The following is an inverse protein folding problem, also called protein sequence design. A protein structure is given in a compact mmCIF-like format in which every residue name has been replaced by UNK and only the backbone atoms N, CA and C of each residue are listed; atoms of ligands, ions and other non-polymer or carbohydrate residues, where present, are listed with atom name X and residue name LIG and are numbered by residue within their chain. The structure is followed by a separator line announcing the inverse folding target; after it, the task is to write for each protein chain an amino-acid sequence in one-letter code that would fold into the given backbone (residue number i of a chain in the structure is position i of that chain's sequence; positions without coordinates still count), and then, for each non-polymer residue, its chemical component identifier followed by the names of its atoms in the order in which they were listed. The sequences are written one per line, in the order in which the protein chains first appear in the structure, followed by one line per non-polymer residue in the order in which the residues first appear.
data_IF_318063166363
#
_entry.id   IF_318063166363
#
_cell.length_a   1.000
_cell.length_b   1.000
_cell.length_c   1.000
_cell.angle_alpha   90.00
_cell.angle_beta   90.00
_cell.angle_gamma   90.00
#
_symmetry.space_group_name_H-M   'P 1'
#
loop_
_entity.id
_entity.type
_entity.pdbx_description
1 polymer ?
#
# COMPACT_ATOMS: atom_id res chain seq x y z
N UNK A 1 -17.70 -18.96 -10.50
CA UNK A 1 -17.30 -17.67 -10.85
C UNK A 1 -17.76 -16.75 -10.25
N UNK A 2 -16.89 -15.56 -9.96
CA UNK A 2 -17.01 -14.48 -8.95
C UNK A 2 -17.98 -13.64 -9.97
N UNK A 3 -18.81 -13.25 -8.77
CA UNK A 3 -20.11 -12.03 -9.13
C UNK A 3 -19.58 -11.02 -9.67
N UNK A 4 -19.78 -9.98 -10.68
CA UNK A 4 -19.43 -9.10 -10.97
C UNK A 4 -18.85 -7.46 -10.22
N UNK A 5 -19.68 -7.42 -9.18
CA UNK A 5 -19.32 -6.35 -8.27
C UNK A 5 -18.57 -6.83 -7.37
N UNK A 6 -18.05 -8.62 -7.44
CA UNK A 6 -16.71 -9.02 -6.27
C UNK A 6 -16.06 -8.55 -7.47
N UNK A 7 -15.58 -8.50 -8.76
CA UNK A 7 -14.78 -8.46 -9.15
C UNK A 7 -14.03 -7.14 -9.15
N UNK A 8 -15.11 -6.12 -9.02
CA UNK A 8 -14.96 -4.70 -9.31
C UNK A 8 -14.26 -4.24 -8.22
N UNK A 9 -14.93 -4.56 -6.98
CA UNK A 9 -14.59 -4.10 -5.54
C UNK A 9 -13.00 -5.25 -5.54
N UNK A 10 -12.75 -6.28 -5.84
CA UNK A 10 -11.48 -6.68 -5.52
C UNK A 10 -9.93 -6.16 -6.49
N UNK A 11 -11.03 -5.63 -7.61
CA UNK A 11 -9.76 -5.08 -8.38
C UNK A 11 -9.10 -3.42 -7.56
N UNK A 12 -10.78 -2.83 -7.15
CA UNK A 12 -10.29 -1.55 -6.23
C UNK A 12 -9.49 -1.62 -5.11
N UNK A 13 -9.40 -2.93 -4.45
CA UNK A 13 -9.42 -3.28 -3.42
C UNK A 13 -7.78 -3.55 -3.07
N UNK A 14 -7.84 -4.22 -4.53
CA UNK A 14 -6.37 -4.77 -4.82
C UNK A 14 -5.13 -3.22 -5.29
N UNK A 15 -6.02 -2.35 -5.92
CA UNK A 15 -5.40 -0.92 -6.02
C UNK A 15 -5.29 0.02 -5.23
N UNK A 16 -5.71 -0.34 -3.81
CA UNK A 16 -6.05 0.65 -2.84
C UNK A 16 -4.45 0.22 -2.20
N UNK A 17 -4.27 -1.86 -1.78
CA UNK A 17 -3.59 -2.67 -1.15
C UNK A 17 -1.91 -1.55 -1.85
N UNK A 18 -1.97 -1.58 -3.60
CA UNK A 18 -0.26 -1.47 -4.16
C UNK A 18 0.05 -0.07 -3.61
N UNK A 19 -1.40 0.81 -3.49
CA UNK A 19 -0.54 2.44 -3.16
C UNK A 19 -0.07 2.54 -2.04
N UNK A 20 -1.00 1.45 -1.08
CA UNK A 20 -0.45 1.63 0.63
C UNK A 20 0.73 1.01 0.61
N UNK A 21 1.87 -0.37 -0.44
CA UNK A 21 2.96 -1.33 -0.41
C UNK A 21 3.96 -0.52 -0.68
N UNK A 22 3.56 0.44 -1.95
CA UNK A 22 4.39 1.30 -2.75
C UNK A 22 5.43 2.08 -1.40
N UNK A 23 3.90 3.05 -0.86
CA UNK A 23 4.66 3.57 0.34
C UNK A 23 5.42 3.02 1.65
N UNK A 24 5.07 1.76 1.80
CA UNK A 24 6.17 1.41 2.89
C UNK A 24 7.07 0.60 2.31
N UNK A 25 7.69 0.65 0.92
CA UNK A 25 8.34 0.24 0.14
C UNK A 25 9.22 1.20 0.22
N UNK A 26 9.15 2.55 -0.10
CA UNK A 26 9.72 4.00 -0.22
C UNK A 26 10.45 4.10 1.31
N UNK A 27 9.52 4.14 2.20
CA UNK A 27 9.73 4.08 3.52
C UNK A 27 10.89 3.06 4.16
N UNK A 28 10.69 2.08 4.08
CA UNK A 28 11.85 1.00 4.67
C UNK A 28 13.28 1.16 3.68
N UNK A 29 13.30 1.78 2.09
CA UNK A 29 14.25 1.83 1.73
C UNK A 29 14.86 2.92 2.09
N UNK A 30 14.59 4.23 2.01
CA UNK A 30 14.70 5.31 2.85
C UNK A 30 15.15 5.32 3.97
N UNK A 31 14.57 4.76 4.97
CA UNK A 31 14.91 4.34 6.68
C UNK A 31 15.32 3.42 6.91
N UNK A 32 16.16 3.29 7.20
CA UNK A 32 17.13 1.99 7.17
C UNK A 32 16.96 1.50 8.83
N UNK A 33 16.35 2.03 9.36
CA UNK A 33 15.89 1.62 10.81
C UNK A 33 14.81 1.19 10.73
N UNK A 34 14.02 1.12 9.46
CA UNK A 34 12.89 0.08 9.55
C UNK A 34 13.02 -1.51 8.81
N UNK A 35 14.23 -1.10 8.58
CA UNK A 35 14.75 -2.71 7.53
C UNK A 35 15.07 -3.80 8.53
N UNK A 36 15.32 -3.10 9.90
CA UNK A 36 15.57 -4.24 10.50
C UNK A 36 15.17 -4.29 11.71
N UNK A 37 14.91 -5.38 12.84
CA UNK A 37 14.00 -5.49 14.00
C UNK A 37 14.47 -4.41 15.14
N UNK A 38 13.29 -3.52 14.88
CA UNK A 38 13.65 -2.22 16.13
C UNK A 38 13.58 -2.61 17.55
N UNK A 39 14.82 -2.94 18.04
CA UNK A 39 14.43 -3.17 19.86
C UNK A 39 14.32 -2.47 20.72
N UNK A 40 12.83 -1.82 20.44
CA UNK A 40 12.79 -0.42 21.49
C UNK A 40 11.28 -0.70 22.02
N UNK A 41 10.51 -0.07 22.88
CA UNK A 41 9.71 0.00 23.56
C UNK A 41 8.53 0.35 22.39
N UNK A 42 7.30 -0.10 22.84
CA UNK A 42 5.96 0.37 21.37
C UNK A 42 6.04 1.68 21.41
N UNK A 43 6.07 2.23 22.35
CA UNK A 43 5.79 3.47 22.82
C UNK A 43 6.95 4.71 21.41
N UNK A 44 8.27 4.19 21.48
CA UNK A 44 9.14 4.32 20.65
C UNK A 44 9.45 4.26 19.48
N UNK A 45 8.83 3.55 18.79
CA UNK A 45 8.61 2.31 17.71
C UNK A 45 7.42 3.65 17.24
N UNK A 46 6.36 3.84 17.83
CA UNK A 46 5.43 4.99 17.04
C UNK A 46 5.69 6.29 16.66
N UNK A 47 6.50 6.47 17.63
CA UNK A 47 7.15 8.15 17.45
C UNK A 47 8.54 8.12 16.66
N UNK A 48 9.15 6.59 15.90
CA UNK A 48 9.92 6.58 15.02
C UNK A 48 9.49 6.65 13.73
N UNK A 49 7.74 5.75 13.55
CA UNK A 49 7.53 5.75 12.65
C UNK A 49 6.66 7.13 12.16
N UNK A 50 6.08 7.67 13.21
CA UNK A 50 5.79 9.03 12.74
C UNK A 50 6.54 10.03 12.35
N UNK A 51 8.18 9.82 12.60
CA UNK A 51 9.09 11.10 12.64
C UNK A 51 9.33 10.52 10.89
N UNK A 52 9.58 9.10 10.61
CA UNK A 52 9.65 8.94 9.09
C UNK A 52 8.59 9.72 8.22
N UNK A 53 7.14 9.66 8.69
CA UNK A 53 6.07 10.29 8.09
C UNK A 53 6.74 11.98 7.57
N UNK A 54 6.52 12.41 8.94
CA UNK A 54 6.98 13.32 8.53
C UNK A 54 8.08 14.18 8.18
N UNK A 55 9.36 13.36 8.03
CA UNK A 55 10.01 13.38 7.38
C UNK A 55 9.96 13.07 5.72
N UNK A 56 9.47 11.99 5.80
CA UNK A 56 8.67 11.83 4.10
C UNK A 56 8.23 12.68 3.35
N UNK A 57 6.95 13.41 3.96
CA UNK A 57 6.25 14.32 3.69
C UNK A 57 7.13 15.57 3.35
N UNK A 58 7.42 16.12 4.53
CA UNK A 58 8.45 17.19 4.03
C UNK A 58 9.44 17.03 2.93
N UNK A 59 10.71 15.85 2.88
CA UNK A 59 11.35 15.71 1.59
C UNK A 59 10.28 15.79 0.27
N UNK A 60 9.15 15.06 0.53
CA UNK A 60 8.69 15.05 -0.80
C UNK A 60 8.39 16.44 -1.15
N UNK A 61 8.24 17.90 -0.14
CA UNK A 61 7.58 18.47 -0.70
C UNK A 61 8.53 19.86 -1.38
N UNK A 62 9.75 19.00 -0.32
CA UNK A 62 10.89 20.10 -0.59
C UNK A 62 12.02 20.00 -0.98
N UNK A 63 12.27 18.66 -1.94
CA UNK A 63 13.48 17.54 -2.87
C UNK A 63 12.74 16.91 -3.81
N UNK A 64 11.50 17.09 -4.34
CA UNK A 64 10.71 16.23 -4.63
C UNK A 64 11.77 15.45 -5.63
N UNK A 65 13.38 15.96 -6.89
CA UNK A 65 13.56 15.27 -7.91
C UNK A 65 14.42 14.49 -7.51
N UNK A 66 14.79 15.08 -6.04
CA UNK A 66 16.08 14.00 -5.87
C UNK A 66 15.56 12.92 -4.62
N UNK A 67 14.71 12.95 -3.99
CA UNK A 67 13.92 12.48 -2.89
C UNK A 67 12.81 11.48 -3.56
N UNK A 68 12.02 11.40 -4.48
CA UNK A 68 11.35 11.12 -4.97
C UNK A 68 11.01 10.98 -7.08
N UNK A 69 12.54 10.48 -7.54
CA UNK A 69 12.01 10.65 -8.46
C UNK A 69 10.74 10.24 -8.96
N UNK A 70 10.60 10.55 -10.36
CA UNK A 70 9.60 9.37 -11.18
C UNK A 70 9.92 7.81 -11.64
N UNK A 71 10.82 7.61 -11.78
CA UNK A 71 11.35 6.39 -11.87
C UNK A 71 11.31 5.43 -10.55
N UNK A 72 11.47 6.08 -9.29
CA UNK A 72 11.70 5.28 -8.22
C UNK A 72 10.22 4.65 -7.38
N UNK A 73 9.10 5.56 -8.31
CA UNK A 73 7.71 5.13 -7.40
C UNK A 73 6.72 4.45 -8.42
N UNK A 74 6.22 3.09 -8.24
CA UNK A 74 5.42 2.30 -9.04
C UNK A 74 4.11 3.47 -9.54
N UNK A 75 3.73 3.58 -11.01
CA UNK A 75 2.80 4.40 -11.84
C UNK A 75 2.06 3.08 -12.24
N UNK A 76 0.71 3.85 -12.58
CA UNK A 76 0.04 2.89 -13.07
C UNK A 76 -0.76 4.06 -14.20
N UNK A 77 -0.89 3.24 -15.16
CA UNK A 77 -1.52 3.61 -16.34
C UNK A 77 -3.03 3.92 -16.26
N UNK A 78 -3.63 4.96 -16.26
CA UNK A 78 -5.14 5.50 -16.14
C UNK A 78 -5.94 4.40 -17.10
N UNK A 79 -5.35 4.70 -18.48
CA UNK A 79 -5.95 3.80 -19.72
C UNK A 79 -5.93 2.89 -20.24
N UNK A 80 -4.85 2.06 -19.45
CA UNK A 80 -4.42 0.47 -20.07
C UNK A 80 -4.53 -0.12 -18.64
N UNK A 81 -4.17 0.40 -17.75
CA UNK A 81 -4.59 -0.22 -16.46
C UNK A 81 -3.09 -0.77 -16.13
N UNK A 82 -1.80 -0.53 -17.42
CA UNK A 82 -0.72 -1.13 -17.04
C UNK A 82 0.24 -0.59 -15.90
N UNK A 83 1.11 -1.20 -15.37
CA UNK A 83 1.73 -1.22 -14.47
C UNK A 83 2.91 -0.88 -14.77
N UNK A 84 4.16 0.26 -14.37
CA UNK A 84 5.52 0.00 -14.44
C UNK A 84 5.92 0.43 -12.84
N UNK A 85 6.60 -0.87 -12.40
CA UNK A 85 7.21 -0.88 -11.30
C UNK A 85 8.02 0.31 -11.07
N UNK A 86 8.13 1.10 -10.09
CA UNK A 86 9.34 1.58 -9.94
C UNK A 86 10.82 1.17 -9.61
N UNK A 87 11.69 1.52 -10.35
CA UNK A 87 12.95 1.37 -9.63
C UNK A 87 13.58 1.82 -8.15
N UNK A 88 12.89 0.48 -7.48
CA UNK A 88 13.20 0.64 -6.15
C UNK A 88 14.91 0.36 -5.95
N UNK A 89 15.75 0.93 -4.75
CA UNK A 89 17.22 0.90 -4.72
C UNK A 89 17.39 -0.38 -4.33
N UNK A 90 18.69 -1.71 -4.99
CA UNK A 90 18.66 -2.76 -4.86
C UNK A 90 19.14 -2.92 -3.32
N UNK A 91 17.49 -3.14 -2.55
CA UNK A 91 18.15 -3.70 -1.05
C UNK A 91 17.26 -4.22 -0.61
N UNK A 92 17.07 -5.17 0.00
CA UNK A 92 16.13 -6.26 0.75
C UNK A 92 14.65 -5.83 0.41
N UNK A 93 14.38 -6.87 -0.65
CA UNK A 93 13.09 -7.12 -0.43
C UNK A 93 12.22 -7.04 0.78
N UNK A 94 11.72 -5.75 0.81
CA UNK A 94 9.92 -6.07 2.03
C UNK A 94 9.52 -7.33 1.56
N UNK A 95 9.58 -8.33 2.19
CA UNK A 95 8.86 -9.55 1.50
C UNK A 95 7.34 -9.46 1.49
N UNK A 96 7.13 -10.13 -0.40
CA UNK A 96 5.58 -9.60 -0.49
C UNK A 96 4.99 -10.37 0.86
N UNK A 97 3.57 -9.39 1.16
CA UNK A 97 3.03 -10.35 2.35
C UNK A 97 2.59 -11.65 1.72
N UNK A 98 3.24 -12.47 2.20
CA UNK A 98 3.08 -13.95 1.77
C UNK A 98 1.30 -14.23 2.18
N UNK A 99 0.21 -14.62 1.00
CA UNK A 99 -0.97 -14.68 1.02
C UNK A 99 -1.07 -16.34 2.31
N UNK A 100 -1.31 -16.05 3.41
CA UNK A 100 -1.50 -17.04 4.14
C UNK A 100 -2.50 -18.76 3.88
N UNK A 101 -1.38 -19.64 4.00
CA UNK A 101 -2.23 -20.77 3.95
C UNK A 101 -3.61 -21.54 3.74
N UNK A 102 -4.21 -20.69 4.50
CA UNK A 102 -5.87 -20.58 4.28
C UNK A 102 -6.56 -19.71 3.60
N UNK A 103 -6.74 -20.82 2.11
CA UNK A 103 -7.53 -20.85 1.29
C UNK A 103 -8.52 -20.07 1.25
N UNK A 104 -9.22 -20.29 2.43
CA UNK A 104 -10.75 -19.81 2.86
C UNK A 104 -10.92 -18.84 3.90
N UNK A 105 -11.24 -17.76 3.37
CA UNK A 105 -11.23 -16.85 4.49
C UNK A 105 -12.90 -16.88 5.75
N UNK A 106 -12.58 -16.54 7.09
CA UNK A 106 -13.76 -16.74 7.69
C UNK A 106 -14.92 -15.81 7.54
N UNK A 107 -16.14 -16.70 7.95
CA UNK A 107 -17.57 -16.12 7.67
C UNK A 107 -17.41 -14.33 7.94
N UNK A 108 -16.76 -14.17 8.74
CA UNK A 108 -16.90 -12.72 9.30
C UNK A 108 -16.54 -11.87 8.45
N UNK A 109 -15.08 -12.36 7.65
CA UNK A 109 -14.79 -11.59 7.28
C UNK A 109 -15.27 -11.84 5.64
N UNK A 110 -15.64 -12.86 5.52
CA UNK A 110 -16.69 -12.76 4.14
C UNK A 110 -18.11 -11.84 4.38
N UNK A 111 -18.63 -11.30 5.31
CA UNK A 111 -19.40 -10.30 5.91
C UNK A 111 -18.74 -8.87 6.04
N UNK A 112 -17.78 -8.70 6.45
CA UNK A 112 -17.09 -7.81 6.10
C UNK A 112 -16.52 -6.90 4.78
N UNK A 113 -16.25 -7.93 3.70
CA UNK A 113 -15.98 -8.01 2.42
C UNK A 113 -17.19 -7.69 2.07
N UNK A 114 -18.48 -8.30 1.70
CA UNK A 114 -19.62 -7.87 1.48
C UNK A 114 -20.19 -6.45 1.97
N UNK A 115 -20.13 -6.11 2.86
CA UNK A 115 -20.50 -4.63 4.06
C UNK A 115 -19.58 -3.72 2.94
N UNK A 116 -18.26 -3.71 2.77
CA UNK A 116 -17.84 -2.56 2.00
C UNK A 116 -17.99 -2.69 0.83
N UNK A 117 -18.01 -4.07 -0.02
CA UNK A 117 -18.37 -4.01 -1.07
C UNK A 117 -19.64 -3.13 -1.47
N UNK A 118 -21.13 -3.40 -0.76
CA UNK A 118 -22.06 -2.61 -0.87
C UNK A 118 -21.86 -1.14 -0.65
N UNK A 119 -21.08 -0.99 0.42
CA UNK A 119 -20.97 0.53 0.78
C UNK A 119 -20.08 1.64 -0.21
N UNK A 120 -18.74 1.14 -0.87
CA UNK A 120 -18.29 1.32 -2.09
C UNK A 120 -18.91 1.97 -3.45
N UNK A 121 -19.92 1.00 -3.51
CA UNK A 121 -21.14 1.00 -4.05
C UNK A 121 -22.01 1.90 -4.28
N UNK A 122 -22.32 2.31 -2.72
CA UNK A 122 -23.76 3.56 -2.79
C UNK A 122 -22.98 4.90 -3.27
N UNK A 123 -24.22 5.28 -2.98
CA UNK A 123 -23.48 7.07 -3.76
C UNK A 123 -22.88 7.80 -2.51
N UNK A 124 -22.62 7.61 -1.30
CA UNK A 124 -21.67 7.93 -0.20
C UNK A 124 -20.62 7.70 -0.53
N UNK A 125 -20.48 5.48 -0.74
CA UNK A 125 -18.89 5.27 -0.50
C UNK A 125 -17.88 4.74 -2.29
N UNK A 126 -18.71 5.63 -3.30
CA UNK A 126 -18.26 5.18 -4.25
C UNK A 126 -16.67 6.04 -4.74
N UNK A 127 -16.10 5.50 -4.93
CA UNK A 127 -14.71 5.86 -5.68
C UNK A 127 -14.66 6.37 -6.59
N UNK A 128 -13.94 7.30 -6.87
CA UNK A 128 -13.56 7.40 -8.88
C UNK A 128 -12.90 5.81 -9.35
N UNK A 129 -12.80 5.87 -10.73
CA UNK A 129 -11.53 4.92 -11.13
C UNK A 129 -10.57 5.48 -11.32
#
# INVERSE_FOLDING_TARGET
MLDHDKRVFNYRLSRARRVVENVFGILVARFCVLQKKINLSPGNIDIIVMTCCVLHNFLRRHATSTYTPPESVDTENEDTHEIRDGHRAEGENVASISMGHTRNSTEAAKLVRDKFKTFFKSAEGRVPW
#
